data_IF_685107956668
#
_entry.id   IF_685107956668
#
_cell.length_a   1.000
_cell.length_b   1.000
_cell.length_c   1.000
_cell.angle_alpha   90.00
_cell.angle_beta   90.00
_cell.angle_gamma   90.00
#
_symmetry.space_group_name_H-M   'P 1'
#
loop_
_entity.id
_entity.type
_entity.pdbx_description
1 polymer ?
#
# COMPACT_ATOMS: atom_id res chain seq x y z
N UNK A 1 43.70 13.60 25.62
CA UNK A 1 42.75 13.37 26.97
C UNK A 1 41.77 14.15 26.58
N UNK A 2 40.85 13.29 26.00
CA UNK A 2 39.23 14.07 25.21
C UNK A 2 38.45 14.67 26.69
N UNK A 3 37.94 16.19 26.63
CA UNK A 3 37.70 16.99 27.67
C UNK A 3 36.01 16.11 27.20
N UNK A 4 35.31 15.73 28.31
CA UNK A 4 34.10 15.17 28.12
C UNK A 4 33.16 15.99 27.80
N UNK A 5 31.84 16.03 27.11
CA UNK A 5 30.50 16.81 26.89
C UNK A 5 30.31 16.66 28.83
N UNK A 6 30.56 17.85 29.24
CA UNK A 6 29.67 18.09 30.63
C UNK A 6 28.42 18.56 30.54
N UNK A 7 27.56 17.80 31.45
CA UNK A 7 25.94 18.29 31.50
C UNK A 7 25.83 19.55 32.39
N UNK A 8 25.63 20.82 32.31
CA UNK A 8 25.73 22.27 32.44
C UNK A 8 24.20 22.66 33.13
N UNK A 9 24.42 22.40 34.62
CA UNK A 9 22.94 22.24 35.13
C UNK A 9 22.39 23.83 35.54
N UNK A 10 21.19 24.50 34.84
CA UNK A 10 20.85 25.68 35.31
C UNK A 10 20.17 25.51 36.91
N UNK A 11 20.67 25.97 37.85
CA UNK A 11 20.30 26.57 39.30
C UNK A 11 19.46 27.55 39.34
N UNK A 12 17.85 27.06 39.70
CA UNK A 12 17.11 28.49 40.07
C UNK A 12 17.13 28.69 41.34
N UNK A 13 17.46 29.88 42.01
CA UNK A 13 16.64 29.87 43.30
C UNK A 13 15.92 31.69 43.57
N UNK A 14 15.34 31.65 44.65
CA UNK A 14 14.25 32.70 45.06
C UNK A 14 14.90 34.00 44.59
N UNK A 15 16.32 33.95 45.02
CA UNK A 15 16.88 35.28 45.09
C UNK A 15 17.53 35.32 43.74
N UNK A 16 17.18 34.71 42.82
CA UNK A 16 18.10 34.94 41.55
C UNK A 16 16.96 33.99 40.49
N UNK A 17 16.02 35.50 39.87
CA UNK A 17 15.17 34.38 38.51
C UNK A 17 15.48 35.27 37.94
N UNK A 18 15.82 34.00 37.10
CA UNK A 18 16.15 33.79 35.80
C UNK A 18 17.38 34.72 35.13
N UNK A 19 18.05 35.27 35.29
CA UNK A 19 19.07 35.65 34.52
C UNK A 19 19.24 35.35 32.75
N UNK A 20 19.33 36.84 32.07
CA UNK A 20 18.73 36.41 30.93
C UNK A 20 19.79 35.64 30.22
N UNK A 21 21.05 35.48 30.52
CA UNK A 21 22.07 34.31 30.57
C UNK A 21 21.64 33.03 30.07
N UNK A 22 21.09 32.25 30.96
CA UNK A 22 20.15 30.97 31.39
C UNK A 22 19.44 30.88 30.16
N UNK A 23 18.51 32.26 29.95
CA UNK A 23 17.37 31.86 29.14
C UNK A 23 18.50 31.77 27.63
N UNK A 24 19.13 32.48 27.37
CA UNK A 24 20.21 32.56 25.91
C UNK A 24 21.30 31.21 26.36
N UNK A 25 20.94 30.25 26.92
CA UNK A 25 22.08 29.10 26.99
C UNK A 25 20.84 27.53 26.26
N UNK A 26 19.61 28.15 27.17
CA UNK A 26 18.20 27.17 26.73
C UNK A 26 17.95 27.58 26.01
N UNK A 27 17.99 28.48 25.19
CA UNK A 27 17.50 28.83 23.42
C UNK A 27 18.84 28.31 22.54
N UNK A 28 20.16 28.36 23.10
CA UNK A 28 21.04 28.31 22.26
C UNK A 28 20.93 26.48 21.83
N UNK A 29 20.98 25.53 22.81
CA UNK A 29 20.87 24.39 23.68
C UNK A 29 19.12 23.91 22.70
N UNK A 30 18.44 24.56 22.58
CA UNK A 30 16.97 24.15 21.97
C UNK A 30 16.95 24.72 20.26
N UNK A 31 17.73 25.74 20.27
CA UNK A 31 18.10 25.78 18.54
C UNK A 31 19.09 24.91 18.11
N UNK A 32 19.86 24.49 18.70
CA UNK A 32 21.34 23.17 18.16
C UNK A 32 20.71 21.47 17.92
N UNK A 33 19.51 21.87 19.16
CA UNK A 33 19.29 20.53 19.12
C UNK A 33 17.67 20.25 18.11
N UNK A 34 17.21 21.27 17.82
CA UNK A 34 16.29 21.85 16.49
C UNK A 34 16.84 21.10 15.18
N UNK A 35 17.77 22.12 15.11
CA UNK A 35 18.76 21.83 13.73
C UNK A 35 19.55 20.48 13.22
N UNK A 36 19.53 19.59 14.50
CA UNK A 36 20.21 18.66 14.44
C UNK A 36 19.11 17.27 14.34
N UNK A 37 17.90 17.94 14.58
CA UNK A 37 17.10 16.71 14.57
C UNK A 37 16.69 16.82 13.29
N UNK A 38 17.28 16.58 12.16
CA UNK A 38 16.47 16.20 10.82
C UNK A 38 15.83 14.79 11.27
N UNK A 39 14.27 14.97 11.04
CA UNK A 39 13.67 13.66 11.49
C UNK A 39 14.10 13.50 10.15
N UNK A 40 13.89 11.42 10.08
CA UNK A 40 14.11 10.71 8.68
C UNK A 40 12.75 11.09 7.78
N UNK A 41 13.75 11.29 6.20
CA UNK A 41 13.29 12.23 5.69
C UNK A 41 11.72 11.28 5.45
N UNK A 42 10.52 11.68 4.52
CA UNK A 42 9.33 11.15 4.77
C UNK A 42 9.87 9.99 2.99
N UNK A 43 9.27 8.91 2.91
CA UNK A 43 9.55 9.18 1.41
C UNK A 43 8.77 9.54 0.17
N UNK A 44 9.38 9.87 -0.70
CA UNK A 44 9.10 10.77 -2.14
C UNK A 44 7.94 10.04 -2.61
N UNK A 45 7.27 10.47 -3.32
CA UNK A 45 6.22 10.01 -3.88
C UNK A 45 6.68 9.30 -4.85
N UNK A 46 5.94 8.24 -4.90
CA UNK A 46 6.54 6.97 -6.73
C UNK A 46 5.69 7.34 -7.51
N UNK A 47 4.44 7.82 -7.45
CA UNK A 47 3.35 7.84 -8.56
C UNK A 47 4.28 9.66 -9.04
N UNK A 48 4.98 9.95 -8.73
CA UNK A 48 5.33 11.10 -8.57
C UNK A 48 6.75 11.65 -8.91
N UNK A 49 7.69 10.42 -9.68
CA UNK A 49 8.62 10.63 -9.85
C UNK A 49 9.36 11.70 -9.95
N UNK A 50 10.62 12.29 -9.19
CA UNK A 50 10.99 13.36 -8.70
C UNK A 50 11.37 14.06 -10.52
N UNK A 51 10.16 15.04 -10.70
CA UNK A 51 9.96 15.86 -11.90
C UNK A 51 11.01 16.79 -11.25
N UNK A 52 12.32 17.00 -11.93
CA UNK A 52 13.03 17.93 -11.13
C UNK A 52 12.53 19.15 -10.63
N UNK A 53 12.60 19.11 -9.40
CA UNK A 53 11.52 19.95 -8.62
C UNK A 53 11.83 20.29 -7.29
N UNK A 54 13.53 19.70 -6.80
CA UNK A 54 14.44 19.98 -5.91
C UNK A 54 14.15 21.17 -5.54
N UNK A 55 14.54 22.27 -6.08
CA UNK A 55 14.60 23.70 -6.01
C UNK A 55 12.62 24.72 -5.47
N UNK A 56 11.59 24.00 -6.26
CA UNK A 56 10.65 24.54 -6.16
C UNK A 56 9.94 24.09 -4.32
N UNK A 57 10.05 22.92 -4.53
CA UNK A 57 9.49 22.03 -3.08
C UNK A 57 9.87 23.26 -1.79
N UNK A 58 10.64 23.20 -1.88
CA UNK A 58 11.20 24.47 -0.68
C UNK A 58 10.67 26.01 -0.43
N UNK A 59 10.52 26.28 -1.57
CA UNK A 59 9.65 27.52 -1.77
C UNK A 59 7.90 27.29 -1.66
N UNK A 60 7.63 26.33 -2.19
CA UNK A 60 6.01 25.81 -1.80
C UNK A 60 5.80 25.50 -0.12
N UNK A 61 6.57 24.68 0.61
CA UNK A 61 6.96 24.38 1.74
C UNK A 61 6.85 26.06 2.70
N UNK A 62 7.56 27.22 1.95
CA UNK A 62 7.31 28.23 2.73
C UNK A 62 5.75 28.99 2.74
N UNK A 63 5.39 28.57 1.52
CA UNK A 63 4.18 29.38 1.26
C UNK A 63 3.03 28.48 1.95
N UNK A 64 2.90 27.31 2.44
CA UNK A 64 1.81 26.77 2.68
C UNK A 64 2.31 26.56 4.32
N UNK A 65 3.52 26.61 4.99
CA UNK A 65 3.38 27.35 6.53
C UNK A 65 3.05 29.01 6.82
N UNK A 66 3.09 29.60 5.97
CA UNK A 66 2.38 30.84 6.05
C UNK A 66 0.90 30.92 5.88
N UNK A 67 0.31 29.97 4.95
CA UNK A 67 -1.05 30.05 4.81
C UNK A 67 -1.78 29.54 6.10
N UNK A 68 -0.96 29.06 7.13
CA UNK A 68 -1.42 28.19 8.65
C UNK A 68 -1.41 29.44 9.37
N UNK A 69 -1.37 30.80 9.16
CA UNK A 69 -1.46 31.76 10.78
C UNK A 69 -2.72 32.32 10.87
N UNK A 70 -3.27 31.24 10.52
CA UNK A 70 -4.98 31.43 11.00
C UNK A 70 -5.79 30.41 11.62
N UNK A 71 -5.38 29.68 12.72
CA UNK A 71 -5.91 28.64 13.53
C UNK A 71 -7.74 29.41 13.62
N UNK A 72 -8.23 28.54 12.36
CA UNK A 72 -9.76 28.75 12.50
C UNK A 72 -10.27 28.41 14.03
N UNK A 73 -10.73 28.92 14.63
CA UNK A 73 -11.57 28.66 15.88
C UNK A 73 -12.98 27.97 15.24
N UNK A 74 -12.56 26.63 15.01
CA UNK A 74 -14.15 25.96 15.18
C UNK A 74 -13.31 24.47 14.90
N UNK A 75 -14.74 23.75 14.95
CA UNK A 75 -13.99 22.04 14.27
C UNK A 75 -14.15 22.16 13.29
N UNK A 76 -12.84 21.40 12.22
CA UNK A 76 -13.01 21.48 10.70
C UNK A 76 -14.39 21.15 9.88
N UNK A 77 -15.18 20.80 10.66
CA UNK A 77 -16.72 20.18 9.91
C UNK A 77 -17.17 21.94 9.27
N UNK A 78 -17.25 22.98 10.55
CA UNK A 78 -18.18 23.83 10.48
C UNK A 78 -17.88 24.67 9.18
N UNK A 79 -17.27 24.34 8.41
CA UNK A 79 -17.26 25.26 7.38
C UNK A 79 -17.49 24.41 6.00
N UNK A 80 -17.80 23.27 6.17
CA UNK A 80 -18.55 22.62 4.97
C UNK A 80 -20.05 22.16 4.63
N UNK A 81 -19.78 23.24 3.17
CA UNK A 81 -21.40 23.20 2.81
C UNK A 81 -22.18 21.95 2.33
N UNK A 82 -22.83 21.37 3.26
CA UNK A 82 -23.51 20.02 1.95
C UNK A 82 -24.69 20.80 1.51
N UNK A 83 -24.11 19.46 0.21
CA UNK A 83 -25.64 19.70 -0.81
C UNK A 83 -26.68 19.63 0.05
N UNK A 84 -27.54 20.96 -0.89
CA UNK A 84 -28.77 20.75 -0.86
C UNK A 84 -29.92 19.88 -0.52
N UNK A 85 -29.31 18.56 -1.23
CA UNK A 85 -30.17 17.35 -1.32
C UNK A 85 -30.04 16.03 -0.43
N UNK A 86 -29.02 16.09 0.38
CA UNK A 86 -28.44 15.00 1.31
C UNK A 86 -28.69 14.90 2.56
N UNK A 87 -29.57 14.03 2.53
CA UNK A 87 -30.53 13.75 3.88
C UNK A 87 -29.34 13.06 5.20
N UNK A 88 -29.63 13.72 6.01
CA UNK A 88 -28.67 12.38 7.42
C UNK A 88 -28.54 11.06 6.90
N UNK A 89 -29.42 10.14 7.09
CA UNK A 89 -29.77 9.25 6.68
C UNK A 89 -28.58 8.57 5.82
N UNK A 90 -28.44 9.10 4.51
CA UNK A 90 -27.40 9.08 3.16
C UNK A 90 -25.84 9.14 3.68
N UNK A 91 -25.73 9.93 4.39
CA UNK A 91 -24.35 9.99 4.88
C UNK A 91 -24.56 9.07 6.19
N UNK A 92 -25.19 8.76 7.13
CA UNK A 92 -25.16 7.24 7.35
C UNK A 92 -24.49 6.07 7.05
N UNK A 93 -25.32 5.90 5.89
CA UNK A 93 -25.21 4.94 4.89
C UNK A 93 -23.77 4.52 4.41
N UNK A 94 -23.49 5.47 3.51
CA UNK A 94 -22.05 6.27 3.47
C UNK A 94 -20.65 6.15 4.57
N UNK A 95 -20.76 6.57 5.53
CA UNK A 95 -19.99 6.44 6.49
C UNK A 95 -19.92 4.83 6.66
N UNK A 96 -21.18 3.92 6.81
CA UNK A 96 -21.12 2.46 7.35
C UNK A 96 -19.54 1.66 6.87
N UNK A 97 -19.34 2.12 5.35
CA UNK A 97 -18.52 1.83 4.89
C UNK A 97 -17.16 2.20 4.92
N UNK A 98 -16.73 2.75 5.91
CA UNK A 98 -15.51 3.89 6.84
C UNK A 98 -14.46 2.72 7.39
N UNK A 99 -15.26 2.38 8.20
CA UNK A 99 -14.40 1.37 8.92
C UNK A 99 -13.80 -0.58 8.16
N UNK A 100 -14.92 -0.60 7.11
CA UNK A 100 -14.83 -1.57 6.48
C UNK A 100 -13.32 -1.41 5.56
N UNK A 101 -13.18 -0.33 4.47
CA UNK A 101 -12.41 0.21 3.72
C UNK A 101 -11.32 0.45 4.77
N UNK A 102 -10.99 1.19 5.93
CA UNK A 102 -9.97 1.44 6.76
C UNK A 102 -9.14 -0.05 6.65
N UNK A 103 -9.54 -1.02 7.44
CA UNK A 103 -9.60 -2.30 7.75
C UNK A 103 -9.15 -3.29 6.27
N UNK A 104 -9.51 -3.15 5.47
CA UNK A 104 -9.62 -3.94 4.13
C UNK A 104 -8.25 -3.25 3.49
N UNK A 105 -7.95 -1.88 3.44
CA UNK A 105 -7.02 -1.32 2.92
C UNK A 105 -6.32 -1.05 3.56
N UNK A 106 -6.34 -1.25 4.82
CA UNK A 106 -4.28 -1.26 6.00
C UNK A 106 -4.78 -1.76 6.89
N UNK A 107 -3.67 -3.23 6.73
CA UNK A 107 -3.87 -4.17 8.36
C UNK A 107 -3.37 -3.37 9.03
N UNK A 108 -4.60 -3.65 10.14
CA UNK A 108 -3.90 -2.79 11.67
C UNK A 108 -3.01 -3.59 11.86
N UNK A 109 -2.22 -4.41 11.76
CA UNK A 109 -1.54 -5.11 12.23
C UNK A 109 0.18 -4.64 11.67
N UNK A 110 -0.43 -3.97 10.58
CA UNK A 110 0.80 -3.27 9.87
C UNK A 110 1.02 -1.70 9.88
N UNK A 111 -0.23 -1.15 9.56
CA UNK A 111 -0.32 0.02 9.49
C UNK A 111 -0.73 1.11 10.79
N UNK A 112 -0.61 2.03 11.11
CA UNK A 112 -0.94 3.04 12.28
C UNK A 112 -2.13 2.70 12.37
N UNK A 113 -3.32 3.13 13.10
CA UNK A 113 -4.51 3.32 13.60
C UNK A 113 -4.78 4.78 13.47
N UNK A 114 -5.03 5.53 12.26
CA UNK A 114 -4.74 6.61 11.95
C UNK A 114 -6.09 7.04 11.73
N UNK A 115 -6.90 8.17 12.43
CA UNK A 115 -8.40 8.35 12.36
C UNK A 115 -8.86 8.80 10.60
N UNK A 116 -9.14 7.72 10.29
CA UNK A 116 -8.85 7.23 8.73
C UNK A 116 -10.12 8.48 8.02
N UNK A 117 -9.95 9.55 8.91
CA UNK A 117 -10.90 11.04 8.05
C UNK A 117 -9.87 11.71 7.71
N UNK A 118 -8.97 11.95 6.60
CA UNK A 118 -9.00 12.92 6.39
C UNK A 118 -9.39 13.95 5.90
N UNK A 119 -9.45 15.14 6.92
CA UNK A 119 -10.38 15.70 6.80
C UNK A 119 -10.57 16.34 5.03
N UNK A 120 -9.52 16.66 4.01
CA UNK A 120 -9.60 16.73 2.70
C UNK A 120 -10.77 15.53 2.18
N UNK A 121 -10.53 14.55 2.46
CA UNK A 121 -11.74 13.30 2.08
C UNK A 121 -13.25 13.46 2.00
N UNK A 122 -12.82 13.29 3.80
CA UNK A 122 -14.56 14.37 4.38
C UNK A 122 -15.21 15.07 3.96
N UNK A 123 -14.19 16.27 3.45
CA UNK A 123 -14.70 17.76 3.08
C UNK A 123 -15.26 17.19 1.49
N UNK A 124 -14.59 16.59 0.78
CA UNK A 124 -15.09 16.40 -0.67
C UNK A 124 -16.15 15.02 -0.66
N UNK A 125 -16.11 14.50 0.38
CA UNK A 125 -17.20 13.44 0.56
C UNK A 125 -18.64 14.45 0.74
N UNK A 126 -18.40 15.18 1.75
CA UNK A 126 -19.57 15.40 2.41
C UNK A 126 -20.14 16.61 1.39
N UNK A 127 -19.52 17.38 0.59
CA UNK A 127 -19.59 18.17 -0.22
C UNK A 127 -20.26 17.92 -1.31
N UNK A 128 -20.54 16.44 -1.91
CA UNK A 128 -20.74 16.00 -3.21
C UNK A 128 -21.44 14.87 -3.52
N UNK A 129 -22.47 15.43 -3.73
CA UNK A 129 -24.17 14.59 -3.78
C UNK A 129 -23.86 13.39 -4.81
N UNK A 130 -23.21 13.34 -5.48
CA UNK A 130 -23.01 12.23 -6.57
C UNK A 130 -21.86 11.12 -5.67
N UNK A 131 -21.18 12.05 -4.93
CA UNK A 131 -19.69 10.76 -4.73
C UNK A 131 -20.74 10.69 -3.09
N UNK A 132 -21.40 11.09 -2.70
CA UNK A 132 -22.13 10.20 -1.20
C UNK A 132 -23.27 9.50 -1.89
N UNK A 133 -23.75 9.82 -2.76
CA UNK A 133 -24.76 8.48 -3.15
C UNK A 133 -24.08 7.30 -3.79
N UNK A 134 -22.97 7.57 -4.71
CA UNK A 134 -22.07 6.76 -4.95
C UNK A 134 -21.42 5.63 -3.45
N UNK A 135 -20.62 6.41 -3.17
CA UNK A 135 -20.48 5.65 -1.32
C UNK A 135 -21.12 5.05 -0.58
N UNK A 136 -22.81 5.31 -0.14
CA UNK A 136 -23.95 4.97 0.15
C UNK A 136 -24.35 3.86 -0.59
N UNK A 137 -24.14 3.69 -2.02
CA UNK A 137 -24.59 2.48 -2.91
C UNK A 137 -23.85 1.54 -2.34
N UNK A 138 -22.18 2.13 -2.58
CA UNK A 138 -21.04 0.83 -2.23
C UNK A 138 -21.07 0.11 -0.83
N UNK A 139 -21.85 0.87 0.06
CA UNK A 139 -21.94 0.33 1.47
C UNK A 139 -22.97 -0.29 1.40
N UNK A 140 -24.38 -0.10 0.66
CA UNK A 140 -25.39 -0.99 1.14
C UNK A 140 -25.12 -2.31 -0.25
N UNK A 141 -24.68 -2.28 -1.17
CA UNK A 141 -24.42 -3.36 -1.75
C UNK A 141 -23.71 -4.34 -1.13
N UNK A 142 -22.38 -3.58 -0.71
CA UNK A 142 -21.74 -4.57 0.26
C UNK A 142 -22.32 -5.65 1.42
N UNK A 143 -23.29 -4.81 2.07
CA UNK A 143 -24.12 -4.93 3.33
C UNK A 143 -25.21 -6.24 2.59
N UNK A 144 -26.01 -6.16 1.36
CA UNK A 144 -26.61 -6.71 0.46
C UNK A 144 -25.73 -8.05 0.40
N UNK A 145 -24.80 -7.93 -0.35
CA UNK A 145 -24.04 -9.03 -0.43
C UNK A 145 -23.53 -9.90 0.80
N UNK A 146 -23.65 -9.68 1.48
CA UNK A 146 -22.62 -10.05 2.86
C UNK A 146 -24.14 -10.92 3.40
N UNK A 147 -25.25 -10.43 3.15
CA UNK A 147 -26.30 -11.57 3.48
C UNK A 147 -27.22 -11.89 2.99
N UNK A 148 -26.27 -11.95 1.55
CA UNK A 148 -26.73 -12.95 0.98
C UNK A 148 -28.37 -12.20 0.05
N UNK A 149 -28.44 -11.35 -0.02
CA UNK A 149 -29.80 -10.53 -0.81
C UNK A 149 -29.35 -10.35 -2.08
N UNK A 150 -30.11 -10.14 -2.36
CA UNK A 150 -30.59 -9.15 -4.11
C UNK A 150 -30.87 -7.75 -3.27
N UNK A 151 -30.27 -6.80 -4.30
CA UNK A 151 -30.08 -5.41 -3.93
C UNK A 151 -31.26 -4.52 -3.54
N UNK A 152 -31.43 -4.29 -2.60
CA UNK A 152 -32.77 -3.30 -2.03
C UNK A 152 -33.05 -2.16 -2.91
N UNK A 153 -34.18 -1.87 -2.59
CA UNK A 153 -34.65 -0.37 -3.04
C UNK A 153 -33.96 0.32 -2.85
N UNK A 154 -33.73 0.61 -1.43
CA UNK A 154 -32.51 2.17 -1.20
C UNK A 154 -31.12 1.99 -1.93
N UNK A 155 -30.95 0.55 -1.99
CA UNK A 155 -29.08 0.28 -2.60
C UNK A 155 -29.74 0.44 -4.06
N UNK A 156 -30.45 0.35 -4.86
CA UNK A 156 -30.71 0.58 -6.28
C UNK A 156 -31.10 2.16 -6.16
N UNK A 157 -31.67 3.10 -5.47
CA UNK A 157 -32.11 4.19 -5.30
C UNK A 157 -30.15 5.08 -5.44
N UNK A 158 -29.85 4.70 -4.78
CA UNK A 158 -28.29 5.48 -4.63
C UNK A 158 -27.55 5.35 -5.53
N UNK A 159 -27.75 4.01 -6.10
CA UNK A 159 -27.44 3.91 -7.52
C UNK A 159 -27.69 4.79 -8.78
N UNK A 160 -28.96 4.57 -9.09
CA UNK A 160 -29.97 5.46 -9.37
C UNK A 160 -29.08 7.11 -9.84
N UNK A 161 -29.41 7.54 -8.18
CA UNK A 161 -29.25 8.95 -8.62
C UNK A 161 -27.59 9.40 -8.41
N UNK A 162 -26.61 8.26 -8.06
CA UNK A 162 -25.43 8.81 -8.34
C UNK A 162 -24.72 8.61 -10.06
N UNK A 163 -25.83 8.01 -10.91
CA UNK A 163 -25.20 7.57 -12.39
C UNK A 163 -26.43 8.82 -12.78
N UNK A 164 -27.25 9.29 -12.26
CA UNK A 164 -28.07 10.16 -12.60
C UNK A 164 -27.40 11.94 -12.82
N UNK A 165 -26.61 11.78 -11.67
CA UNK A 165 -25.83 13.43 -11.40
C UNK A 165 -24.53 12.96 -12.31
N UNK A 166 -23.90 11.54 -12.24
CA UNK A 166 -22.88 11.66 -12.82
C UNK A 166 -22.97 11.85 -14.56
N UNK A 167 -23.88 11.50 -14.87
CA UNK A 167 -24.54 11.50 -16.24
C UNK A 167 -24.53 13.04 -17.09
N UNK A 168 -25.07 13.94 -15.69
CA UNK A 168 -25.42 15.24 -15.92
C UNK A 168 -24.00 16.18 -15.66
N UNK A 169 -23.23 15.47 -15.38
CA UNK A 169 -21.43 16.03 -14.95
C UNK A 169 -21.19 16.00 -16.60
N UNK A 170 -21.23 14.50 -17.13
CA UNK A 170 -20.19 14.08 -18.37
C UNK A 170 -21.09 14.72 -19.80
N UNK A 171 -22.17 14.93 -19.68
CA UNK A 171 -23.14 15.27 -20.79
C UNK A 171 -23.16 16.95 -21.09
N UNK A 172 -22.37 17.74 -20.03
CA UNK A 172 -21.67 19.25 -20.28
C UNK A 172 -20.48 19.43 -21.09
N UNK A 173 -20.08 19.80 -22.61
CA UNK A 173 -18.88 19.64 -23.05
C UNK A 173 -18.31 20.62 -22.36
N UNK A 174 -16.82 20.64 -22.20
CA UNK A 174 -15.75 21.62 -21.52
C UNK A 174 -16.36 22.20 -19.89
N UNK A 175 -17.66 21.26 -19.17
CA UNK A 175 -17.27 21.60 -17.94
C UNK A 175 -16.35 21.08 -17.45
N UNK A 176 -15.70 21.87 -16.37
CA UNK A 176 -14.80 21.41 -15.48
C UNK A 176 -15.48 20.26 -14.10
N UNK A 177 -16.72 20.66 -14.31
CA UNK A 177 -17.13 19.43 -13.20
C UNK A 177 -17.32 18.18 -13.80
N UNK A 178 -16.90 17.71 -15.28
CA UNK A 178 -16.15 16.08 -16.41
C UNK A 178 -15.61 15.98 -15.20
N UNK A 179 -14.22 16.25 -14.85
CA UNK A 179 -13.19 15.84 -14.33
C UNK A 179 -12.55 16.09 -13.23
N UNK A 180 -14.07 16.79 -12.36
CA UNK A 180 -13.28 17.17 -11.29
C UNK A 180 -13.08 15.75 -9.47
N UNK A 181 -12.39 16.41 -8.90
CA UNK A 181 -11.79 15.19 -7.91
C UNK A 181 -13.41 14.72 -7.64
N UNK A 182 -14.33 14.79 -7.19
CA UNK A 182 -15.46 14.00 -6.86
C UNK A 182 -15.89 13.34 -7.93
N UNK A 183 -15.84 13.70 -8.81
CA UNK A 183 -16.43 12.84 -9.95
C UNK A 183 -15.67 11.80 -10.48
N UNK A 184 -14.39 12.09 -10.31
CA UNK A 184 -13.42 11.07 -10.66
C UNK A 184 -13.90 9.85 -9.27
N UNK A 185 -13.81 10.51 -8.02
CA UNK A 185 -14.01 9.66 -6.76
C UNK A 185 -15.32 9.14 -6.95
N UNK A 186 -16.76 9.12 -7.36
CA UNK A 186 -17.54 9.39 -7.36
C UNK A 186 -17.45 7.37 -8.36
N UNK A 187 -16.58 7.77 -9.44
CA UNK A 187 -16.12 6.37 -10.44
C UNK A 187 -15.39 5.73 -9.83
N UNK A 188 -14.43 5.95 -8.97
CA UNK A 188 -13.93 5.00 -8.04
C UNK A 188 -14.68 4.25 -7.34
N UNK A 189 -15.66 4.80 -6.80
CA UNK A 189 -16.53 4.22 -5.70
C UNK A 189 -17.31 3.11 -6.09
N UNK A 190 -18.07 3.34 -7.58
CA UNK A 190 -19.02 2.56 -8.49
C UNK A 190 -17.71 1.40 -9.25
N UNK A 191 -16.58 1.52 -9.71
CA UNK A 191 -16.02 0.31 -9.86
C UNK A 191 -15.70 -0.34 -8.70
N UNK A 192 -15.41 0.69 -7.06
CA UNK A 192 -15.25 -0.45 -5.98
C UNK A 192 -16.77 -1.33 -5.44
N UNK A 193 -17.82 -1.04 -6.21
CA UNK A 193 -18.58 -1.35 -5.70
C UNK A 193 -18.76 -2.61 -6.88
N UNK A 194 -18.70 -2.31 -8.21
CA UNK A 194 -18.65 -3.23 -8.94
C UNK A 194 -17.17 -4.93 -8.63
N UNK A 195 -16.25 -4.13 -8.36
CA UNK A 195 -15.33 -4.91 -7.64
C UNK A 195 -15.68 -6.51 -7.07
N UNK A 196 -16.38 -5.51 -5.63
CA UNK A 196 -17.10 -6.12 -4.72
C UNK A 196 -17.68 -7.21 -4.49
N UNK A 197 -19.08 -6.70 -5.77
CA UNK A 197 -19.80 -7.55 -6.42
C UNK A 197 -19.38 -8.39 -7.17
N UNK A 198 -18.18 -8.40 -8.11
CA UNK A 198 -18.08 -9.45 -8.94
C UNK A 198 -18.49 -9.34 -10.56
N UNK A 199 -19.24 -7.90 -10.47
CA UNK A 199 -19.63 -7.49 -12.20
C UNK A 199 -18.12 -6.88 -12.67
N UNK A 200 -17.85 -7.68 -13.18
CA UNK A 200 -16.25 -7.40 -13.90
C UNK A 200 -16.69 -6.60 -15.11
N UNK A 201 -17.35 -6.93 -15.76
CA UNK A 201 -17.54 -6.26 -17.45
C UNK A 201 -17.82 -4.52 -16.70
N UNK A 202 -18.57 -4.42 -15.80
CA UNK A 202 -18.74 -2.96 -15.21
C UNK A 202 -17.77 -2.10 -15.12
N UNK A 203 -16.81 -3.25 -13.85
CA UNK A 203 -15.41 -2.82 -13.54
C UNK A 203 -14.83 -1.86 -14.58
N UNK A 204 -14.35 -3.30 -15.70
CA UNK A 204 -13.37 -2.50 -16.55
C UNK A 204 -14.28 -1.49 -17.33
N UNK A 205 -15.56 -1.04 -17.57
CA UNK A 205 -15.91 -0.21 -18.10
C UNK A 205 -15.58 1.12 -16.99
N UNK A 206 -15.67 1.45 -15.81
CA UNK A 206 -15.20 2.29 -15.02
C UNK A 206 -14.38 2.40 -15.07
N UNK A 207 -13.17 1.69 -15.07
CA UNK A 207 -11.89 1.93 -15.02
C UNK A 207 -11.17 2.51 -16.59
N UNK A 208 -11.76 1.70 -17.92
CA UNK A 208 -11.67 2.61 -19.00
C UNK A 208 -12.21 4.51 -19.25
N UNK A 209 -12.89 4.42 -18.14
CA UNK A 209 -13.71 6.20 -17.87
C UNK A 209 -12.47 6.59 -17.46
N UNK A 210 -12.40 5.88 -16.17
CA UNK A 210 -10.94 6.56 -15.13
C UNK A 210 -9.82 6.98 -16.06
N UNK A 211 -9.45 6.37 -17.17
CA UNK A 211 -8.30 6.50 -18.05
C UNK A 211 -8.96 7.60 -18.79
N UNK A 212 -9.45 8.05 -19.46
CA UNK A 212 -10.09 8.63 -20.01
C UNK A 212 -10.15 10.13 -19.16
N UNK A 213 -10.22 10.25 -17.86
CA UNK A 213 -10.69 11.41 -17.19
C UNK A 213 -9.20 11.57 -16.61
N UNK A 214 -8.30 10.95 -16.22
CA UNK A 214 -7.18 10.87 -15.96
C UNK A 214 -6.36 11.82 -16.91
N UNK A 215 -5.93 11.09 -17.90
CA UNK A 215 -5.58 11.55 -19.39
C UNK A 215 -6.35 13.23 -19.86
N UNK A 216 -7.23 13.63 -19.80
CA UNK A 216 -8.11 14.50 -19.07
C UNK A 216 -7.50 15.94 -18.54
N UNK A 217 -7.10 15.08 -17.62
CA UNK A 217 -6.39 15.97 -16.31
C UNK A 217 -4.96 16.07 -16.44
N UNK A 218 -4.16 15.64 -17.76
CA UNK A 218 -2.85 15.65 -18.02
C UNK A 218 -1.97 14.55 -17.24
N UNK A 219 -2.67 13.18 -16.89
CA UNK A 219 -1.83 12.29 -15.98
C UNK A 219 -1.89 12.20 -14.40
N UNK A 220 -1.76 11.08 -13.91
CA UNK A 220 -2.09 10.77 -12.87
C UNK A 220 -1.25 11.91 -11.49
N UNK A 221 0.17 12.16 -12.52
CA UNK A 221 0.43 13.76 -11.29
C UNK A 221 -0.39 14.95 -11.37
N UNK A 222 -1.14 14.99 -12.21
CA UNK A 222 -1.99 15.95 -12.05
C UNK A 222 -3.40 16.15 -11.28
N UNK A 223 -3.40 15.24 -10.64
CA UNK A 223 -4.39 14.42 -9.78
C UNK A 223 -3.89 14.73 -8.21
N UNK A 224 -3.13 15.86 -8.15
CA UNK A 224 -2.64 15.83 -6.66
C UNK A 224 -3.79 16.18 -5.41
N UNK A 225 -3.95 15.78 -4.56
CA UNK A 225 -4.67 16.31 -3.37
C UNK A 225 -3.07 16.53 -2.77
N UNK A 226 -3.66 16.82 -1.52
CA UNK A 226 -2.35 16.87 -0.02
C UNK A 226 -1.63 15.57 0.10
N UNK A 227 -2.25 14.39 0.04
CA UNK A 227 -1.88 13.25 0.36
C UNK A 227 -2.23 12.26 -0.88
N UNK A 228 -2.57 12.86 -2.22
CA UNK A 228 -2.22 11.61 -3.79
C UNK A 228 -3.72 10.69 -3.89
N UNK A 229 -4.48 10.68 -2.79
CA UNK A 229 -5.27 9.62 -2.32
C UNK A 229 -6.39 9.19 -3.76
N UNK A 230 -6.25 9.97 -4.49
CA UNK A 230 -7.42 9.79 -5.48
C UNK A 230 -6.45 9.18 -6.67
N UNK A 231 -5.03 9.46 -7.09
CA UNK A 231 -4.18 8.63 -7.87
C UNK A 231 -3.99 7.24 -7.06
N UNK A 232 -3.51 7.24 -5.65
CA UNK A 232 -3.71 5.73 -5.50
C UNK A 232 -4.99 4.87 -5.15
N UNK A 233 -6.34 5.58 -5.07
CA UNK A 233 -7.28 4.65 -5.48
C UNK A 233 -7.60 4.28 -6.94
N UNK A 234 -7.06 5.21 -7.44
CA UNK A 234 -7.51 4.53 -9.25
C UNK A 234 -6.39 3.30 -9.36
N UNK A 235 -4.93 3.68 -8.92
CA UNK A 235 -4.18 3.01 -9.59
C UNK A 235 -4.04 1.30 -8.72
N UNK A 236 -4.83 1.36 -7.33
CA UNK A 236 -5.00 0.30 -6.96
C UNK A 236 -6.02 -0.44 -7.35
N UNK A 237 -7.12 0.26 -8.28
CA UNK A 237 -8.30 -0.61 -8.87
C UNK A 237 -7.48 -0.75 -10.30
N UNK A 238 -6.65 0.08 -10.78
CA UNK A 238 -6.16 -0.98 -12.20
C UNK A 238 -5.20 -1.97 -11.77
N UNK A 239 -4.60 -1.89 -10.15
CA UNK A 239 -3.87 -3.07 -9.83
C UNK A 239 -4.89 -4.40 -9.69
N UNK A 240 -5.78 -4.23 -9.38
CA UNK A 240 -6.77 -5.03 -8.74
C UNK A 240 -7.32 -5.91 -10.17
N UNK A 241 -8.01 -5.12 -11.34
CA UNK A 241 -8.42 -5.71 -11.99
C UNK A 241 -6.81 -6.48 -13.39
N UNK A 242 -5.43 -5.91 -13.36
CA UNK A 242 -4.46 -6.47 -13.84
C UNK A 242 -4.06 -7.72 -13.39
N UNK A 243 -4.16 -8.03 -12.14
CA UNK A 243 -3.89 -9.26 -10.96
C UNK A 243 -5.02 -10.00 -11.35
N UNK A 244 -5.86 -10.06 -11.66
CA UNK A 244 -6.96 -10.67 -11.37
C UNK A 244 -7.32 -11.66 -12.69
N UNK A 245 -6.84 -10.80 -13.77
CA UNK A 245 -6.79 -10.93 -15.30
C UNK A 245 -5.71 -11.84 -15.79
N UNK A 246 -4.56 -11.85 -14.89
CA UNK A 246 -3.06 -11.94 -15.18
C UNK A 246 -2.42 -10.96 -16.41
N UNK A 247 -3.09 -9.75 -16.18
CA UNK A 247 -3.30 -8.74 -17.40
C UNK A 247 -2.00 -7.97 -17.34
N UNK A 248 -1.46 -7.24 -17.83
CA UNK A 248 -0.35 -5.85 -17.94
C UNK A 248 -1.41 -4.39 -17.45
N UNK A 249 -1.49 -3.76 -15.80
CA UNK A 249 -1.93 -2.81 -15.90
C UNK A 249 -1.89 -1.82 -16.89
N UNK A 250 -2.93 -0.50 -16.71
CA UNK A 250 -3.34 0.73 -17.76
C UNK A 250 -2.37 1.24 -17.38
N UNK A 251 -1.58 1.55 -15.92
CA UNK A 251 -1.01 3.09 -15.85
C UNK A 251 0.75 2.50 -15.62
N UNK A 252 1.47 3.19 -16.15
CA UNK A 252 3.09 3.01 -16.24
C UNK A 252 3.45 1.38 -16.29
N UNK A 253 3.02 1.89 -17.70
CA UNK A 253 3.21 0.99 -18.88
C UNK A 253 5.15 1.00 -19.26
N UNK A 254 5.50 2.44 -19.52
CA UNK A 254 6.69 2.43 -20.34
C UNK A 254 7.72 3.40 -19.61
N UNK A 255 6.82 3.90 -18.60
CA UNK A 255 8.06 4.69 -17.27
C UNK A 255 7.83 4.47 -16.08
N UNK A 256 8.67 3.33 -15.94
CA UNK A 256 8.52 2.49 -14.74
C UNK A 256 10.08 2.91 -13.99
N UNK A 257 10.20 3.04 -12.89
CA UNK A 257 12.10 3.15 -12.51
C UNK A 257 12.29 1.74 -11.86
N UNK A 258 13.20 1.48 -12.29
CA UNK A 258 13.22 0.16 -11.47
C UNK A 258 14.49 0.38 -10.49
N UNK A 259 14.90 1.28 -10.07
CA UNK A 259 15.48 1.54 -8.83
C UNK A 259 14.98 1.20 -7.51
N UNK A 260 15.84 1.01 -6.96
CA UNK A 260 15.42 0.60 -5.09
C UNK A 260 14.79 1.94 -4.79
N UNK A 261 13.07 1.74 -4.41
CA UNK A 261 12.46 2.76 -4.42
C UNK A 261 12.59 3.21 -2.94
N UNK A 262 12.70 2.32 -1.92
CA UNK A 262 13.19 2.36 -0.08
C UNK A 262 14.15 3.02 -0.18
N UNK A 263 15.15 2.07 -0.35
CA UNK A 263 16.73 2.17 -0.19
C UNK A 263 17.42 3.55 -1.50
N UNK A 264 16.95 3.49 -2.26
CA UNK A 264 17.07 4.37 -3.31
C UNK A 264 16.86 5.80 -2.68
N UNK A 265 15.55 6.26 -2.17
CA UNK A 265 14.99 7.43 -1.37
C UNK A 265 15.96 8.13 -0.40
N UNK A 266 17.00 7.44 0.12
CA UNK A 266 18.12 8.13 0.81
C UNK A 266 17.59 7.66 2.05
N UNK A 267 16.81 6.66 2.70
CA UNK A 267 16.74 6.65 3.88
C UNK A 267 18.11 5.79 4.05
N UNK A 268 18.58 5.80 5.71
CA UNK A 268 19.38 4.99 6.25
C UNK A 268 18.39 3.82 6.87
N UNK A 269 18.72 3.12 6.34
CA UNK A 269 18.47 1.54 6.55
C UNK A 269 17.84 1.17 8.02
N UNK A 270 16.57 1.81 8.79
CA UNK A 270 16.50 1.56 10.26
C UNK A 270 17.10 -0.04 11.16
N UNK A 271 17.10 -0.73 10.24
CA UNK A 271 18.15 -2.27 10.87
C UNK A 271 18.58 -2.24 9.94
N UNK A 272 20.42 -1.80 10.72
CA UNK A 272 21.30 -2.60 10.30
C UNK A 272 22.14 -4.08 10.49
N UNK A 273 21.00 -5.00 9.78
CA UNK A 273 21.35 -6.13 9.67
C UNK A 273 22.42 -6.59 8.86
N UNK A 274 23.44 -7.54 9.22
CA UNK A 274 24.21 -7.85 8.12
C UNK A 274 23.76 -8.07 6.90
N UNK A 275 24.40 -7.67 5.41
CA UNK A 275 23.45 -7.66 4.37
C UNK A 275 24.26 -9.20 4.04
N UNK A 276 23.35 -10.09 3.51
CA UNK A 276 23.56 -11.15 3.18
C UNK A 276 24.66 -11.31 1.75
N UNK A 277 25.62 -10.93 1.60
CA UNK A 277 26.05 -10.32 0.04
C UNK A 277 26.01 -11.83 -1.05
N UNK A 278 25.91 -12.87 0.07
CA UNK A 278 25.72 -14.36 -1.04
C UNK A 278 24.21 -14.27 -1.52
N UNK A 279 23.36 -14.16 -0.78
CA UNK A 279 22.05 -14.18 -1.49
C UNK A 279 21.84 -12.91 -1.97
N UNK A 280 22.33 -11.68 -1.75
CA UNK A 280 21.67 -10.60 -2.39
C UNK A 280 22.46 -11.02 -4.19
N UNK A 281 23.79 -11.43 -4.35
CA UNK A 281 24.32 -11.78 -5.60
C UNK A 281 23.77 -12.75 -6.56
N UNK A 282 23.18 -13.86 -5.73
CA UNK A 282 22.12 -15.02 -6.46
C UNK A 282 21.10 -14.21 -6.97
N UNK A 283 20.31 -13.32 -6.39
CA UNK A 283 19.02 -13.08 -6.34
C UNK A 283 19.30 -12.08 -8.05
N UNK A 284 20.40 -11.66 -7.54
CA UNK A 284 20.56 -10.29 -8.56
C UNK A 284 20.86 -10.73 -10.01
N UNK A 285 21.56 -12.04 -9.69
CA UNK A 285 22.15 -13.50 -10.76
C UNK A 285 20.47 -13.41 -11.58
N UNK A 286 19.65 -13.47 -10.89
CA UNK A 286 18.17 -13.60 -11.98
C UNK A 286 17.94 -12.98 -12.69
N UNK A 287 17.76 -11.31 -12.17
CA UNK A 287 17.53 -10.02 -13.02
C UNK A 287 17.86 -9.36 -11.79
N UNK A 288 18.35 -8.01 -12.39
CA UNK A 288 19.01 -7.10 -11.49
C UNK A 288 17.67 -6.09 -11.03
N UNK A 289 16.20 -6.08 -11.95
CA UNK A 289 15.25 -5.27 -11.66
C UNK A 289 14.15 -6.20 -10.68
N UNK A 290 14.59 -7.35 -10.80
CA UNK A 290 13.86 -8.38 -9.67
C UNK A 290 14.46 -8.29 -8.51
N UNK A 291 15.49 -8.23 -8.20
CA UNK A 291 16.53 -8.17 -7.40
C UNK A 291 16.21 -6.14 -6.58
N UNK A 292 16.09 -5.40 -7.11
CA UNK A 292 15.82 -4.02 -6.59
C UNK A 292 14.44 -3.98 -5.77
N UNK A 293 13.08 -5.04 -6.70
CA UNK A 293 12.11 -5.19 -6.23
C UNK A 293 12.08 -6.33 -5.10
N UNK A 294 13.12 -7.08 -4.73
CA UNK A 294 13.41 -7.84 -3.53
C UNK A 294 14.04 -7.01 -2.65
N UNK A 295 14.68 -6.38 -2.84
CA UNK A 295 15.08 -5.13 -2.47
C UNK A 295 14.18 -3.92 -1.41
N UNK A 296 13.34 -3.73 -1.80
CA UNK A 296 12.02 -2.83 -1.42
C UNK A 296 11.43 -4.22 -0.17
N UNK A 297 10.97 -4.79 -0.76
CA UNK A 297 10.10 -6.02 -0.42
C UNK A 297 10.77 -6.40 0.81
N UNK A 298 12.43 -6.96 1.05
CA UNK A 298 12.80 -6.82 2.31
C UNK A 298 13.04 -5.73 3.37
N UNK A 299 13.37 -4.31 2.91
CA UNK A 299 13.18 -3.03 3.54
C UNK A 299 11.82 -3.13 4.68
N UNK A 300 10.78 -3.58 3.25
CA UNK A 300 9.34 -3.73 3.76
C UNK A 300 9.24 -4.74 5.06
N UNK A 301 9.31 -5.60 4.66
CA UNK A 301 9.47 -7.19 5.66
C UNK A 301 10.25 -6.69 7.38
N UNK A 302 11.34 -5.89 7.01
CA UNK A 302 11.92 -5.25 8.14
C UNK A 302 11.32 -4.58 9.42
N UNK A 303 11.24 -3.12 8.08
CA UNK A 303 10.26 -2.20 8.54
C UNK A 303 9.30 -2.37 9.61
N UNK A 304 8.46 -3.04 8.81
CA UNK A 304 7.16 -3.91 9.29
C UNK A 304 7.26 -5.05 10.66
N UNK A 305 8.21 -5.65 10.74
CA UNK A 305 8.54 -6.21 11.90
C UNK A 305 9.26 -5.76 13.06
N UNK A 306 10.02 -5.06 13.06
CA UNK A 306 10.28 -3.95 13.71
C UNK A 306 9.30 -2.68 14.24
N UNK A 307 8.65 -2.48 13.64
CA UNK A 307 7.12 -1.56 13.62
C UNK A 307 6.05 -2.20 14.68
N UNK A 308 5.90 -3.85 14.23
CA UNK A 308 4.97 -4.44 15.31
C UNK A 308 6.00 -4.72 16.84
N UNK A 309 7.30 -4.51 16.57
CA UNK A 309 7.82 -4.82 18.24
C UNK A 309 8.13 -3.38 18.85
N UNK A 310 8.11 -2.75 18.21
CA UNK A 310 8.37 -1.21 18.84
C UNK A 310 7.21 -0.73 19.14
N UNK A 311 5.90 -0.69 18.61
CA UNK A 311 4.89 0.05 18.11
C UNK A 311 4.91 0.61 17.07
N UNK A 312 6.05 0.86 16.36
CA UNK A 312 5.85 2.08 15.42
C UNK A 312 5.38 1.60 13.87
N UNK A 313 3.99 1.11 14.05
CA UNK A 313 3.56 0.85 12.69
C UNK A 313 3.46 1.70 11.46
N UNK A 314 3.38 1.42 10.18
CA UNK A 314 3.42 2.34 9.32
C UNK A 314 2.31 3.44 8.81
N UNK A 315 2.54 4.71 8.46
CA UNK A 315 1.54 5.40 8.00
C UNK A 315 1.26 4.69 6.64
N UNK A 316 0.04 4.92 6.51
CA UNK A 316 -0.91 4.94 5.28
C UNK A 316 -0.10 5.20 3.71
N UNK A 317 -0.08 6.55 3.77
CA UNK A 317 0.92 6.65 2.63
C UNK A 317 1.94 6.35 2.46
N UNK A 318 2.60 6.19 3.20
CA UNK A 318 4.11 5.22 2.77
C UNK A 318 3.85 3.67 2.56
N UNK A 319 2.56 3.25 3.10
CA UNK A 319 2.07 1.62 2.91
C UNK A 319 1.54 1.57 1.92
N UNK A 320 1.13 2.45 0.97
CA UNK A 320 0.48 2.60 -0.49
C UNK A 320 1.54 3.45 -1.59
N UNK A 321 2.63 3.84 -1.13
CA UNK A 321 3.55 3.51 -1.99
C UNK A 321 4.26 2.59 -2.44
N UNK A 322 4.83 1.88 -1.24
CA UNK A 322 5.27 0.68 -1.36
C UNK A 322 4.64 -0.47 -1.79
N UNK A 323 3.29 -0.52 -1.80
CA UNK A 323 2.07 -1.35 -2.53
C UNK A 323 1.93 -0.84 -4.05
N UNK A 324 2.08 0.16 -4.46
CA UNK A 324 1.90 0.52 -5.50
C UNK A 324 3.61 0.31 -6.49
N UNK A 325 4.10 0.81 -6.16
CA UNK A 325 5.88 0.86 -6.25
C UNK A 325 6.15 -1.21 -6.73
N UNK A 326 6.19 -1.78 -5.77
CA UNK A 326 6.01 -3.24 -5.84
C UNK A 326 5.19 -4.28 -6.88
N UNK A 327 3.96 -3.81 -6.46
CA UNK A 327 2.80 -4.32 -7.37
C UNK A 327 3.05 -4.12 -9.01
N UNK A 328 3.47 -2.76 -9.01
CA UNK A 328 3.23 -2.62 -10.33
C UNK A 328 4.84 -3.12 -10.89
N UNK A 329 6.09 -3.12 -10.61
CA UNK A 329 7.33 -3.63 -11.00
C UNK A 329 6.95 -4.68 -11.57
N UNK A 330 6.53 -5.81 -10.30
CA UNK A 330 6.78 -7.32 -10.60
C UNK A 330 4.96 -8.03 -11.16
N UNK A 331 4.19 -7.24 -11.62
CA UNK A 331 3.45 -7.53 -12.89
C UNK A 331 3.64 -6.99 -14.04
N UNK A 332 5.02 -6.09 -14.27
CA UNK A 332 5.54 -5.75 -15.32
C UNK A 332 6.68 -6.96 -16.40
N UNK A 333 7.16 -7.26 -15.25
CA UNK A 333 8.14 -8.38 -14.87
C UNK A 333 7.60 -9.53 -15.59
N UNK A 334 8.14 -10.49 -16.30
CA UNK A 334 7.98 -12.12 -17.04
C UNK A 334 9.21 -12.60 -17.40
N UNK A 335 9.26 -13.81 -17.20
CA UNK A 335 10.80 -14.60 -17.13
C UNK A 335 10.25 -15.59 -17.89
N UNK A 336 9.97 -16.00 -19.28
CA UNK A 336 9.63 -16.96 -19.88
C UNK A 336 10.57 -18.24 -20.39
N UNK A 337 11.71 -17.32 -21.10
CA UNK A 337 12.84 -18.52 -20.69
C UNK A 337 14.08 -18.85 -19.24
N UNK A 338 13.35 -18.36 -18.01
CA UNK A 338 13.88 -18.55 -16.75
C UNK A 338 12.68 -19.17 -16.26
N UNK A 339 12.82 -20.33 -16.25
CA UNK A 339 12.06 -20.79 -14.39
C UNK A 339 12.08 -20.76 -13.21
N UNK A 340 13.13 -20.22 -12.79
CA UNK A 340 13.86 -19.98 -11.81
C UNK A 340 13.26 -18.64 -11.58
N UNK A 341 14.21 -17.58 -12.59
CA UNK A 341 13.30 -16.16 -12.15
C UNK A 341 11.87 -15.80 -12.24
N UNK A 342 11.38 -16.64 -13.04
CA UNK A 342 9.56 -16.53 -12.59
C UNK A 342 8.92 -17.22 -12.13
N UNK A 343 9.59 -17.98 -11.20
CA UNK A 343 9.08 -18.80 -10.03
C UNK A 343 9.23 -17.98 -8.71
N UNK A 344 10.49 -17.56 -8.75
CA UNK A 344 10.89 -16.25 -7.57
C UNK A 344 10.10 -15.28 -8.14
N UNK A 345 9.82 -14.16 -9.36
CA UNK A 345 9.21 -13.09 -9.62
C UNK A 345 7.30 -13.42 -9.21
N UNK A 346 6.71 -14.45 -9.11
CA UNK A 346 5.47 -14.76 -9.13
C UNK A 346 5.48 -14.94 -7.78
N UNK A 347 6.32 -15.75 -6.81
CA UNK A 347 6.36 -16.18 -5.32
C UNK A 347 6.60 -14.91 -4.79
N UNK A 348 7.17 -13.75 -4.87
CA UNK A 348 7.29 -12.59 -4.62
C UNK A 348 6.13 -11.80 -5.13
N UNK A 349 4.97 -11.69 -6.16
CA UNK A 349 3.82 -11.39 -6.39
C UNK A 349 2.69 -11.95 -5.55
N UNK A 350 2.97 -13.37 -5.22
CA UNK A 350 1.96 -13.68 -4.39
C UNK A 350 2.21 -13.37 -2.88
N UNK A 351 3.67 -13.42 -2.55
CA UNK A 351 3.73 -12.75 -1.17
C UNK A 351 3.06 -11.40 -0.85
N UNK A 352 3.84 -10.41 -1.68
CA UNK A 352 3.27 -8.91 -2.23
C UNK A 352 1.43 -9.17 -1.90
N UNK A 353 0.71 -9.83 -2.39
CA UNK A 353 -0.48 -10.02 -2.92
C UNK A 353 -1.78 -9.96 -1.84
N UNK A 354 -0.97 -11.35 -1.02
CA UNK A 354 -1.30 -11.39 0.76
C UNK A 354 -1.27 -10.43 1.41
N UNK A 355 -0.63 -9.53 0.69
CA UNK A 355 -0.13 -8.62 2.17
C UNK A 355 -1.22 -6.91 1.85
N UNK A 356 -0.99 -6.66 0.99
CA UNK A 356 -1.39 -5.79 0.28
C UNK A 356 -2.70 -5.91 -0.29
N UNK A 357 -3.17 -7.07 -1.00
CA UNK A 357 -4.73 -7.35 -1.47
C UNK A 357 -5.44 -8.20 -0.66
N UNK A 358 -5.22 -8.71 0.97
CA UNK A 358 -5.83 -9.02 2.33
C UNK A 358 -7.07 -8.97 2.17
N UNK A 359 -8.02 -8.37 1.72
CA UNK A 359 -9.62 -7.75 1.57
C UNK A 359 -10.07 -9.37 0.92
N UNK A 360 -10.68 -10.03 2.03
CA UNK A 360 -11.40 -11.52 1.35
C UNK A 360 -12.14 -11.27 0.30
N UNK A 361 -13.21 -10.37 0.13
CA UNK A 361 -13.80 -9.80 -1.04
C UNK A 361 -12.76 -9.67 -2.67
N UNK A 362 -11.99 -9.58 -2.41
CA UNK A 362 -10.59 -9.46 -3.51
C UNK A 362 -10.15 -11.30 -3.93
N UNK A 363 -10.89 -12.18 -3.47
CA UNK A 363 -10.47 -13.51 -3.63
C UNK A 363 -10.08 -13.98 -5.25
N UNK A 364 -10.21 -13.20 -6.03
CA UNK A 364 -10.48 -13.51 -7.56
C UNK A 364 -8.57 -13.24 -7.85
N UNK A 365 -8.56 -12.28 -7.26
CA UNK A 365 -6.86 -12.04 -7.53
C UNK A 365 -5.83 -12.83 -6.27
N UNK A 366 -6.55 -13.50 -5.31
CA UNK A 366 -5.91 -14.89 -4.73
C UNK A 366 -5.85 -15.80 -5.66
N UNK A 367 -7.07 -16.36 -6.58
CA UNK A 367 -7.03 -17.44 -6.68
C UNK A 367 -6.54 -17.03 -8.33
N UNK A 368 -6.67 -15.75 -8.86
CA UNK A 368 -5.18 -16.14 -10.35
C UNK A 368 -3.85 -16.16 -9.99
N UNK A 369 -3.68 -15.42 -8.94
CA UNK A 369 -2.30 -15.30 -8.62
C UNK A 369 -1.41 -16.78 -7.70
N UNK A 370 -2.55 -17.40 -7.55
CA UNK A 370 -2.05 -18.96 -7.22
C UNK A 370 -2.33 -19.96 -8.33
N UNK A 371 -2.58 -19.99 -9.09
CA UNK A 371 -3.07 -20.26 -10.69
C UNK A 371 -1.54 -20.44 -11.02
N UNK A 372 -1.14 -19.23 -11.67
CA UNK A 372 -0.08 -18.36 -12.04
C UNK A 372 1.49 -19.28 -10.90
N UNK A 373 0.93 -19.00 -10.10
CA UNK A 373 1.91 -19.31 -9.04
C UNK A 373 2.73 -20.93 -8.78
N UNK A 374 1.18 -21.94 -9.04
CA UNK A 374 1.48 -22.84 -9.58
C UNK A 374 2.25 -23.54 -10.77
N UNK A 375 1.44 -22.36 -11.76
CA UNK A 375 2.22 -22.91 -13.04
C UNK A 375 3.97 -22.86 -12.92
N UNK A 376 4.05 -21.95 -12.56
CA UNK A 376 5.42 -21.17 -12.36
C UNK A 376 6.64 -22.05 -11.19
N UNK A 377 6.04 -22.74 -10.38
CA UNK A 377 6.33 -23.96 -9.29
C UNK A 377 6.80 -25.26 -10.53
N UNK A 378 5.81 -25.80 -11.25
CA UNK A 378 5.55 -26.70 -11.96
C UNK A 378 6.68 -26.46 -13.27
N UNK A 379 6.74 -25.43 -13.84
CA UNK A 379 7.63 -25.31 -14.61
C UNK A 379 8.85 -25.52 -14.09
N UNK A 380 9.46 -24.53 -13.26
CA UNK A 380 10.66 -24.77 -12.06
C UNK A 380 10.85 -25.77 -12.15
N UNK A 381 10.23 -26.91 -11.11
CA UNK A 381 10.78 -28.37 -11.08
C UNK A 381 10.54 -29.29 -12.39
N UNK A 382 10.04 -29.25 -13.22
CA UNK A 382 10.50 -29.96 -14.57
C UNK A 382 11.22 -29.16 -15.26
N UNK A 383 11.84 -28.06 -15.12
CA UNK A 383 13.65 -27.51 -15.93
C UNK A 383 14.58 -28.14 -15.93
N UNK A 384 14.41 -28.86 -14.52
CA UNK A 384 16.06 -29.21 -13.63
C UNK A 384 16.72 -28.28 -13.57
N UNK A 385 16.08 -26.86 -13.83
CA UNK A 385 17.30 -26.37 -12.87
C UNK A 385 17.33 -25.97 -11.58
N UNK A 386 18.92 -25.85 -11.70
CA UNK A 386 19.37 -25.40 -10.16
C UNK A 386 18.95 -24.14 -9.46
N UNK A 387 17.78 -24.38 -9.15
CA UNK A 387 17.48 -23.46 -8.27
C UNK A 387 17.79 -23.61 -6.90
N UNK A 388 18.72 -22.46 -6.29
CA UNK A 388 19.32 -22.56 -4.67
C UNK A 388 17.63 -23.29 -4.00
N UNK A 389 18.25 -23.76 -2.88
CA UNK A 389 18.03 -24.60 -1.94
C UNK A 389 16.91 -23.16 -0.92
N UNK A 390 17.93 -22.54 -0.47
CA UNK A 390 17.13 -21.34 0.48
C UNK A 390 15.80 -20.55 -0.24
N UNK A 391 16.13 -20.07 -1.83
CA UNK A 391 15.21 -19.92 -2.13
C UNK A 391 13.92 -20.24 -2.61
N UNK A 392 14.52 -21.65 -3.04
CA UNK A 392 13.17 -23.21 -2.86
C UNK A 392 12.43 -23.32 -2.33
N UNK A 393 12.80 -23.07 -0.78
CA UNK A 393 11.81 -23.41 0.21
C UNK A 393 11.25 -21.96 0.59
N UNK A 394 11.91 -20.89 0.19
CA UNK A 394 10.74 -19.70 0.74
C UNK A 394 10.20 -20.26 -0.39
N UNK A 395 9.70 -19.94 -1.38
CA UNK A 395 8.94 -20.34 -2.56
C UNK A 395 7.93 -21.04 -1.97
N UNK A 396 8.38 -22.28 -1.71
CA UNK A 396 7.08 -23.60 -0.99
C UNK A 396 6.72 -22.99 -0.13
N UNK A 397 7.51 -22.53 0.81
CA UNK A 397 6.77 -22.10 1.81
C UNK A 397 5.56 -20.99 1.85
N UNK A 398 6.01 -20.54 0.57
CA UNK A 398 4.89 -19.05 0.80
C UNK A 398 3.81 -19.37 -0.43
N UNK A 399 4.15 -20.43 -0.91
CA UNK A 399 2.75 -21.11 -1.66
C UNK A 399 2.05 -22.59 -0.22
N UNK A 400 2.58 -22.78 0.84
CA UNK A 400 1.99 -23.25 1.76
C UNK A 400 1.35 -22.62 2.32
N UNK A 401 1.45 -21.19 2.78
CA UNK A 401 0.79 -20.72 3.80
C UNK A 401 -0.05 -19.98 2.77
N UNK A 402 -0.28 -19.77 1.81
CA UNK A 402 -1.28 -18.65 1.06
C UNK A 402 -2.48 -19.56 1.47
N UNK A 403 -3.51 -19.62 1.53
CA UNK A 403 -4.78 -20.22 1.99
C UNK A 403 -5.84 -20.25 0.82
N UNK A 404 -5.43 -20.82 0.00
CA UNK A 404 -6.78 -21.29 -1.11
C UNK A 404 -6.20 -22.36 -1.48
N UNK A 405 -6.51 -23.55 -0.64
CA UNK A 405 -6.30 -25.27 -0.46
C UNK A 405 -6.99 -26.12 -1.71
N UNK A 406 -7.02 -25.36 -2.88
CA UNK A 406 -6.98 -26.08 -4.13
C UNK A 406 -6.03 -26.95 -4.07
N UNK A 407 -6.24 -28.85 -3.74
CA UNK A 407 -5.58 -29.24 -3.11
C UNK A 407 -3.83 -29.62 -3.20
N UNK A 408 -3.08 -29.34 -2.46
CA UNK A 408 -1.68 -29.55 -2.51
C UNK A 408 -1.51 -31.01 -3.81
N UNK A 409 -0.73 -30.51 -5.05
CA UNK A 409 -0.18 -31.83 -5.93
C UNK A 409 1.13 -32.45 -4.63
N UNK A 410 0.60 -33.41 -4.53
CA UNK A 410 1.86 -34.49 -3.61
C UNK A 410 2.83 -34.07 -4.26
N UNK A 411 3.59 -33.68 -5.37
CA UNK A 411 4.59 -33.17 -5.96
C UNK A 411 5.69 -32.17 -5.18
N UNK A 412 4.78 -31.09 -4.73
CA UNK A 412 5.10 -29.82 -4.19
C UNK A 412 5.12 -30.34 -3.04
N UNK A 413 4.45 -31.23 -2.04
CA UNK A 413 4.52 -31.63 -1.04
C UNK A 413 6.25 -32.32 -0.79
N UNK A 414 6.17 -33.27 -1.44
CA UNK A 414 7.61 -34.40 -1.72
C UNK A 414 8.47 -33.40 -1.72
N UNK A 415 8.46 -32.49 -2.80
CA UNK A 415 9.86 -31.26 -3.25
C UNK A 415 10.04 -30.39 -1.76
N UNK A 416 9.40 -30.08 -1.40
CA UNK A 416 9.17 -29.42 -0.10
C UNK A 416 10.27 -30.56 1.17
N UNK A 417 9.86 -31.37 1.25
CA UNK A 417 10.50 -32.15 1.84
C UNK A 417 12.02 -32.47 1.45
N UNK A 418 12.20 -32.89 -0.04
CA UNK A 418 13.69 -33.02 -0.40
C UNK A 418 14.69 -31.61 -0.35
N UNK A 419 13.98 -30.72 -0.33
CA UNK A 419 14.45 -29.47 0.20
C UNK A 419 14.51 -29.14 1.54
N UNK A 420 13.89 -29.08 2.34
CA UNK A 420 13.93 -29.37 3.85
C UNK A 420 15.36 -30.26 4.24
N UNK A 421 15.59 -31.40 3.42
CA UNK A 421 16.64 -32.11 4.08
C UNK A 421 18.02 -32.10 3.39
N UNK A 422 17.61 -30.79 2.34
CA UNK A 422 18.77 -30.16 1.64
C UNK A 422 19.66 -29.04 2.71
N UNK A 423 19.11 -28.63 3.38
CA UNK A 423 19.65 -27.14 3.89
C UNK A 423 19.36 -27.91 5.76
N UNK A 424 20.45 -27.39 6.29
CA UNK A 424 20.47 -27.21 7.64
C UNK A 424 19.61 -26.88 8.32
N UNK A 425 18.51 -27.18 8.37
CA UNK A 425 17.08 -26.97 9.48
C UNK A 425 16.28 -27.52 9.95
N UNK A 426 16.91 -27.78 11.40
CA UNK A 426 16.33 -28.52 12.36
C UNK A 426 14.67 -28.32 13.04
N UNK A 427 14.69 -27.37 13.23
CA UNK A 427 13.33 -26.09 14.13
C UNK A 427 12.65 -25.67 13.18
N UNK A 428 11.71 -25.00 13.65
CA UNK A 428 11.12 -24.17 13.11
C UNK A 428 11.59 -22.32 13.30
N UNK A 429 12.44 -22.18 14.26
CA UNK A 429 13.23 -21.50 14.48
C UNK A 429 14.26 -20.89 13.46
N UNK A 430 15.11 -22.08 13.16
CA UNK A 430 15.96 -21.97 12.53
C UNK A 430 15.10 -21.72 11.06
N UNK A 431 14.08 -22.36 10.55
CA UNK A 431 13.20 -22.14 9.13
C UNK A 431 12.81 -20.46 9.22
N UNK A 432 12.49 -20.38 9.85
CA UNK A 432 12.25 -18.52 10.48
C UNK A 432 13.03 -17.69 10.01
N UNK A 433 14.68 -18.18 10.66
CA UNK A 433 15.36 -17.32 10.45
C UNK A 433 16.24 -17.18 8.98
N UNK A 434 15.83 -18.84 7.92
CA UNK A 434 16.06 -18.99 6.54
C UNK A 434 14.62 -17.81 5.77
N UNK A 435 13.62 -17.82 6.18
CA UNK A 435 13.02 -17.24 5.58
C UNK A 435 12.78 -15.52 5.48
N UNK A 436 13.46 -15.13 7.10
CA UNK A 436 13.45 -13.69 7.18
C UNK A 436 14.61 -13.24 6.48
N UNK A 437 16.09 -14.04 6.15
CA UNK A 437 16.55 -13.53 4.96
C UNK A 437 15.82 -13.22 3.62
N UNK A 438 15.30 -14.21 2.96
CA UNK A 438 14.69 -13.82 1.78
C UNK A 438 13.16 -12.52 1.91
N UNK A 439 12.27 -12.97 3.23
CA UNK A 439 11.07 -12.19 3.04
C UNK A 439 10.39 -13.06 4.06
N UNK A 440 9.95 -12.47 5.04
CA UNK A 440 9.09 -12.77 5.91
C UNK A 440 8.52 -11.60 6.92
N UNK A 441 6.96 -11.89 7.42
CA UNK A 441 6.35 -10.63 8.26
C UNK A 441 6.10 -11.75 9.23
N UNK A 442 6.53 -11.88 10.80
CA UNK A 442 6.19 -12.67 11.62
C UNK A 442 5.16 -12.24 12.13
N UNK A 443 4.46 -11.48 12.19
CA UNK A 443 3.12 -11.32 13.08
C UNK A 443 1.79 -11.51 12.17
N UNK A 444 2.31 -11.83 10.21
CA UNK A 444 0.99 -12.47 9.52
C UNK A 444 1.11 -13.74 9.42
N UNK A 445 2.73 -14.42 9.56
CA UNK A 445 2.74 -15.58 8.85
C UNK A 445 3.60 -17.24 10.03
N UNK A 446 3.50 -16.45 11.13
CA UNK A 446 4.96 -17.06 12.08
C UNK A 446 3.88 -18.42 12.64
N UNK A 447 2.12 -17.74 12.70
CA UNK A 447 1.16 -19.24 13.18
C UNK A 447 1.23 -19.99 12.23
N UNK A 448 1.10 -19.52 10.87
CA UNK A 448 0.89 -20.56 9.71
C UNK A 448 1.45 -21.31 9.11
N UNK A 449 2.49 -20.63 9.09
CA UNK A 449 4.07 -21.20 8.96
C UNK A 449 4.22 -22.31 9.49
N UNK A 450 4.37 -22.10 10.43
CA UNK A 450 5.16 -23.25 11.63
C UNK A 450 4.02 -24.81 11.85
N UNK A 451 2.51 -24.27 11.54
CA UNK A 451 2.03 -25.22 11.19
C UNK A 451 2.30 -26.24 9.88
N UNK A 452 2.54 -25.62 8.94
CA UNK A 452 3.11 -25.81 7.47
C UNK A 452 4.35 -26.65 8.01
N UNK A 453 5.04 -26.50 8.37
CA UNK A 453 6.60 -26.98 8.69
C UNK A 453 6.59 -27.86 9.37
N UNK A 454 5.94 -28.28 9.92
CA UNK A 454 5.59 -29.48 10.99
C UNK A 454 4.35 -30.47 10.40
N UNK A 455 4.36 -30.08 9.68
CA UNK A 455 3.03 -31.01 8.79
C UNK A 455 3.31 -32.00 7.75
N UNK A 456 5.05 -31.56 7.26
CA UNK A 456 6.25 -31.75 6.54
C UNK A 456 7.28 -32.51 7.39
N UNK A 457 6.58 -33.39 8.17
CA UNK A 457 7.62 -34.70 9.13
C UNK A 457 7.03 -36.36 8.49
#
# INVERSE_FOLDING_TARGET
MSAGGGFQFVVTTASNPRVKENQRLVRSHISRSRSSRKGPRALTSWINHDVGLGEQAQQDDSHAEKACLFRPLGNGLSFIRFPDKVHPRIIQSAASLLPILGSAMYPKELCIDEPTIDAAWVGLLLSDAAYIHAMAYSAEAYHDKKLCRQPSAQTQKHLLEALRLLQSRLSKPNSSSATSDPTIMTIVMLALAADVLEDWGTLESHLEGLKVMVNLRGGLPNLKTTANEIAFKICRGDLSHALRNNGRPIYFRDDISWEPYITGSGHTSLARFEDDKELSRMIQSLDTRLYNVWTDLREFCQMTNLGCQTGLKLPHGTFNEILLSVSYRLSHLSFDRSPASEAFRVGMLAFATSIFFSWPELRAINVSVNRAFQDALWKLRSSGDQFNPLLTFWVLMVWKVQVHKEAPEKLFADWFGEVKLSIPIASWAEARAVMKRVLWIDILYDKQGKAEFNKSV
#
